data_IF_155577881035
#
_entry.id   IF_155577881035
#
_cell.length_a   1.000
_cell.length_b   1.000
_cell.length_c   1.000
_cell.angle_alpha   90.00
_cell.angle_beta   90.00
_cell.angle_gamma   90.00
#
_symmetry.space_group_name_H-M   'P 1'
#
loop_
_entity.id
_entity.type
_entity.pdbx_description
1 polymer ?
#
# COMPACT_ATOMS: atom_id res chain seq x y z
N UNK A 1 -0.36 -25.70 -28.17
CA UNK A 1 0.39 -25.46 -26.41
C UNK A 1 -0.54 -24.22 -25.91
N UNK A 2 -0.56 -24.34 -25.12
CA UNK A 2 -1.93 -23.77 -24.74
C UNK A 2 -1.22 -23.09 -23.35
N UNK A 3 0.37 -22.01 -23.32
CA UNK A 3 0.79 -21.54 -22.05
C UNK A 3 0.35 -20.22 -22.27
N UNK A 4 0.24 -19.30 -23.86
CA UNK A 4 0.05 -17.87 -23.51
C UNK A 4 -1.84 -17.59 -23.14
N UNK A 5 -2.72 -18.38 -23.59
CA UNK A 5 -3.78 -18.43 -22.78
C UNK A 5 -3.34 -18.06 -21.13
N UNK A 6 -2.88 -19.33 -20.43
CA UNK A 6 -2.50 -19.63 -19.33
C UNK A 6 -2.10 -18.28 -18.83
N UNK A 7 -0.46 -17.91 -19.53
CA UNK A 7 -0.17 -16.74 -19.19
C UNK A 7 -0.50 -15.37 -18.96
N UNK A 8 -1.64 -15.35 -20.12
CA UNK A 8 -2.96 -14.36 -19.89
C UNK A 8 -3.60 -14.07 -18.55
N UNK A 9 -3.89 -15.58 -18.50
CA UNK A 9 -4.94 -15.26 -17.32
C UNK A 9 -4.50 -15.54 -15.93
N UNK A 10 -2.68 -15.46 -15.84
CA UNK A 10 -2.22 -15.42 -14.25
C UNK A 10 -1.82 -13.99 -14.63
N UNK A 11 -1.50 -13.00 -15.70
CA UNK A 11 -1.51 -11.65 -15.55
C UNK A 11 -3.01 -10.71 -15.57
N UNK A 12 -3.97 -11.44 -15.71
CA UNK A 12 -5.05 -10.65 -15.97
C UNK A 12 -5.96 -10.94 -14.48
N UNK A 13 -5.62 -12.48 -13.50
CA UNK A 13 -6.91 -12.29 -12.74
C UNK A 13 -6.12 -11.87 -11.19
N UNK A 14 -6.81 -11.59 -10.26
CA UNK A 14 -5.97 -11.32 -8.95
C UNK A 14 -6.59 -12.90 -8.63
N UNK A 15 -6.08 -13.09 -7.14
CA UNK A 15 -6.05 -14.76 -6.42
C UNK A 15 -7.32 -14.96 -6.16
N UNK A 16 -8.38 -14.29 -6.11
CA UNK A 16 -9.94 -13.99 -5.53
C UNK A 16 -10.41 -14.46 -6.68
N UNK A 17 -10.56 -13.33 -7.57
CA UNK A 17 -10.97 -14.17 -9.01
C UNK A 17 -10.97 -15.48 -9.37
N UNK A 18 -9.43 -15.78 -9.43
CA UNK A 18 -9.02 -17.16 -9.94
C UNK A 18 -9.64 -18.39 -9.32
N UNK A 19 -10.21 -18.10 -7.76
CA UNK A 19 -11.20 -18.75 -6.55
C UNK A 19 -11.87 -19.11 -7.20
N UNK A 20 -12.61 -17.77 -6.94
CA UNK A 20 -14.11 -17.83 -7.31
C UNK A 20 -14.41 -18.13 -8.98
N UNK A 21 -13.67 -17.68 -9.62
CA UNK A 21 -13.95 -18.72 -11.41
C UNK A 21 -13.64 -20.27 -11.18
N UNK A 22 -12.62 -20.73 -10.51
CA UNK A 22 -12.67 -22.36 -10.70
C UNK A 22 -13.32 -22.85 -10.04
N UNK A 23 -13.83 -22.70 -8.36
CA UNK A 23 -15.13 -23.22 -7.89
C UNK A 23 -16.27 -23.07 -9.15
N UNK A 24 -16.49 -21.80 -9.73
CA UNK A 24 -18.12 -22.30 -10.50
C UNK A 24 -17.52 -22.62 -11.61
N UNK A 25 -16.12 -23.11 -11.69
CA UNK A 25 -16.00 -24.33 -12.79
C UNK A 25 -16.56 -25.31 -12.75
N UNK A 26 -15.96 -25.38 -11.38
CA UNK A 26 -16.31 -27.34 -10.60
C UNK A 26 -17.82 -27.33 -10.67
N UNK A 27 -18.51 -26.59 -10.29
CA UNK A 27 -20.21 -26.78 -9.45
C UNK A 27 -20.99 -26.59 -10.64
N UNK A 28 -20.97 -25.63 -11.82
CA UNK A 28 -21.58 -25.32 -12.80
C UNK A 28 -21.29 -26.19 -14.31
N UNK A 29 -19.94 -26.29 -14.43
CA UNK A 29 -19.41 -26.81 -15.50
C UNK A 29 -19.65 -25.77 -17.08
N UNK A 30 -20.02 -24.71 -17.03
CA UNK A 30 -20.33 -24.00 -17.72
C UNK A 30 -19.30 -22.34 -17.71
N UNK A 31 -18.29 -22.23 -18.48
CA UNK A 31 -17.26 -21.13 -18.78
C UNK A 31 -18.09 -20.19 -18.84
N UNK A 32 -18.69 -19.60 -19.51
CA UNK A 32 -19.33 -18.54 -19.16
C UNK A 32 -20.02 -17.99 -18.40
N UNK A 33 -20.32 -18.85 -17.77
CA UNK A 33 -21.00 -18.56 -15.79
C UNK A 33 -20.03 -18.59 -15.23
N UNK A 34 -18.90 -19.12 -15.00
CA UNK A 34 -17.75 -19.20 -14.25
C UNK A 34 -16.73 -17.71 -14.94
N UNK A 35 -17.10 -17.52 -15.88
CA UNK A 35 -16.72 -15.84 -15.83
C UNK A 35 -17.24 -14.74 -15.47
N UNK A 36 -18.76 -15.05 -15.58
CA UNK A 36 -18.87 -14.21 -14.78
C UNK A 36 -18.26 -13.37 -13.27
N UNK A 37 -17.78 -14.53 -12.65
CA UNK A 37 -17.48 -14.72 -11.21
C UNK A 37 -16.16 -13.25 -11.20
N UNK A 38 -15.63 -13.46 -12.46
CA UNK A 38 -14.12 -12.03 -12.77
C UNK A 38 -15.17 -10.81 -12.58
N UNK A 39 -14.32 -9.86 -11.96
CA UNK A 39 -14.70 -8.33 -12.01
C UNK A 39 -15.19 -7.74 -13.48
N UNK A 40 -15.91 -7.15 -13.18
CA UNK A 40 -16.51 -6.52 -14.82
C UNK A 40 -16.31 -6.15 -15.70
N UNK A 41 -14.92 -5.17 -15.51
CA UNK A 41 -13.86 -5.09 -16.31
C UNK A 41 -12.99 -6.34 -16.87
N UNK A 42 -12.59 -7.51 -16.50
CA UNK A 42 -11.75 -8.69 -17.10
C UNK A 42 -12.87 -9.64 -17.80
N UNK A 43 -14.55 -10.25 -17.48
CA UNK A 43 -15.73 -10.97 -17.59
C UNK A 43 -15.28 -11.45 -19.16
N UNK A 44 -15.16 -10.35 -20.00
CA UNK A 44 -15.19 -10.56 -21.69
C UNK A 44 -14.29 -11.16 -21.62
N UNK A 45 -13.12 -11.12 -21.27
CA UNK A 45 -11.74 -11.50 -21.50
C UNK A 45 -11.74 -12.92 -21.11
N UNK A 46 -11.95 -13.03 -19.58
CA UNK A 46 -11.94 -14.53 -19.41
C UNK A 46 -12.68 -15.33 -19.60
N UNK A 47 -13.70 -14.96 -20.50
CA UNK A 47 -14.76 -16.06 -21.27
C UNK A 47 -14.38 -16.15 -22.61
N UNK A 48 -13.42 -15.46 -23.35
CA UNK A 48 -12.84 -15.81 -24.44
C UNK A 48 -11.72 -16.52 -24.16
N UNK A 49 -10.70 -16.20 -23.06
CA UNK A 49 -9.96 -17.27 -22.85
C UNK A 49 -10.10 -18.82 -21.96
N UNK A 50 -10.76 -18.87 -21.33
CA UNK A 50 -11.65 -20.34 -21.03
C UNK A 50 -12.05 -21.23 -22.42
N UNK A 51 -12.97 -19.92 -23.27
CA UNK A 51 -13.60 -20.93 -24.52
C UNK A 51 -12.16 -21.19 -25.24
N UNK A 52 -11.39 -20.70 -25.25
CA UNK A 52 -10.12 -20.61 -26.02
C UNK A 52 -9.01 -22.12 -25.71
N UNK A 53 -8.90 -21.75 -24.39
CA UNK A 53 -8.27 -23.48 -23.61
C UNK A 53 -9.47 -24.83 -23.93
N UNK A 54 -10.39 -24.90 -23.60
CA UNK A 54 -10.94 -25.94 -24.41
C UNK A 54 -11.36 -26.00 -25.49
N UNK A 55 -10.94 -25.22 -26.73
CA UNK A 55 -10.94 -25.56 -27.79
C UNK A 55 -9.22 -25.92 -28.38
N UNK A 56 -8.60 -26.22 -27.62
CA UNK A 56 -7.20 -26.67 -27.16
C UNK A 56 -6.98 -27.72 -26.57
N UNK A 57 -8.52 -28.78 -26.10
CA UNK A 57 -8.38 -29.76 -25.81
C UNK A 57 -8.12 -30.06 -24.09
N UNK A 58 -8.56 -28.91 -23.44
CA UNK A 58 -7.97 -28.89 -21.73
C UNK A 58 -9.17 -28.93 -21.46
N UNK A 59 -9.26 -30.22 -20.58
CA UNK A 59 -10.91 -30.23 -19.91
C UNK A 59 -10.92 -29.56 -18.75
N UNK A 60 -12.37 -28.98 -18.42
CA UNK A 60 -12.65 -28.14 -17.52
C UNK A 60 -11.77 -28.57 -15.57
N UNK A 61 -11.55 -29.85 -15.77
CA UNK A 61 -10.94 -30.13 -14.57
C UNK A 61 -9.52 -29.15 -14.19
N UNK A 62 -8.39 -29.28 -15.55
CA UNK A 62 -7.12 -28.81 -16.03
C UNK A 62 -7.32 -27.55 -16.08
N UNK A 63 -8.50 -26.82 -16.59
CA UNK A 63 -8.36 -25.38 -16.12
C UNK A 63 -8.67 -25.08 -14.90
N UNK A 64 -9.91 -25.53 -14.40
CA UNK A 64 -9.97 -25.12 -12.81
C UNK A 64 -8.39 -25.58 -11.97
N UNK A 65 -7.96 -26.50 -12.41
CA UNK A 65 -6.49 -26.45 -11.40
C UNK A 65 -5.27 -25.56 -11.82
N UNK A 66 -5.81 -24.78 -12.89
CA UNK A 66 -4.19 -23.74 -13.87
C UNK A 66 -4.94 -22.59 -13.15
N UNK A 67 -6.34 -22.09 -13.01
CA UNK A 67 -6.50 -21.33 -11.88
C UNK A 67 -6.62 -21.29 -10.16
N UNK A 68 -6.43 -22.69 -10.01
CA UNK A 68 -6.03 -22.48 -8.04
C UNK A 68 -4.48 -22.65 -8.37
N UNK A 69 -3.69 -23.17 -9.39
CA UNK A 69 -2.18 -22.32 -9.26
C UNK A 69 -2.14 -21.27 -9.16
N UNK A 70 -3.10 -20.65 -10.93
CA UNK A 70 -2.68 -18.92 -10.53
C UNK A 70 -3.09 -18.21 -8.82
N UNK A 71 -4.55 -18.97 -8.32
CA UNK A 71 -4.37 -18.36 -7.28
C UNK A 71 -3.54 -18.59 -5.94
N UNK A 72 -2.79 -19.70 -5.81
CA UNK A 72 -1.83 -19.75 -4.66
C UNK A 72 -0.75 -19.31 -5.33
N UNK A 73 0.01 -19.11 -6.24
CA UNK A 73 1.11 -18.17 -6.69
C UNK A 73 0.84 -17.09 -6.17
N UNK A 74 2.50 -16.61 -5.35
CA UNK A 74 2.22 -15.05 -5.25
C UNK A 74 1.97 -14.08 -6.07
N UNK A 75 0.68 -13.31 -6.30
CA UNK A 75 0.80 -12.80 -7.44
C UNK A 75 1.70 -11.25 -6.75
N UNK A 76 2.45 -10.40 -7.84
CA UNK A 76 2.43 -9.38 -7.05
C UNK A 76 1.20 -8.23 -7.11
N UNK A 77 0.69 -8.21 -6.29
CA UNK A 77 -0.36 -7.34 -6.28
C UNK A 77 0.17 -5.78 -6.86
N UNK A 78 -0.41 -5.29 -7.77
CA UNK A 78 -0.02 -4.24 -8.52
C UNK A 78 -0.19 -2.96 -7.78
N UNK A 79 0.88 -2.38 -7.73
CA UNK A 79 0.82 -0.93 -7.59
C UNK A 79 -0.06 -0.30 -7.71
N UNK A 80 -1.44 0.22 -6.76
CA UNK A 80 -2.84 0.71 -7.21
C UNK A 80 -2.34 2.60 -7.29
N UNK A 81 -2.94 2.96 -8.13
CA UNK A 81 -2.57 4.97 -7.84
C UNK A 81 -3.91 5.03 -7.01
N UNK A 82 -3.92 6.07 -5.79
CA UNK A 82 -4.95 6.92 -5.42
C UNK A 82 -5.31 7.90 -5.25
N UNK A 83 -6.18 8.82 -5.37
CA UNK A 83 -6.79 9.68 -5.30
C UNK A 83 -7.65 10.25 -4.06
N UNK A 84 -7.39 11.84 -3.64
CA UNK A 84 -8.05 12.06 -2.56
C UNK A 84 -8.33 13.62 -3.86
N UNK A 85 -9.36 13.91 -3.75
CA UNK A 85 -10.02 15.18 -4.94
C UNK A 85 -11.13 15.75 -3.89
N UNK A 86 -11.73 16.78 -4.12
CA UNK A 86 -12.80 17.34 -3.88
C UNK A 86 -14.07 16.62 -4.42
N UNK A 87 -15.11 16.47 -3.45
CA UNK A 87 -15.97 15.35 -4.12
C UNK A 87 -16.70 15.72 -5.13
N UNK A 88 -15.76 14.76 -5.95
CA UNK A 88 -16.90 14.22 -7.83
C UNK A 88 -17.88 12.91 -7.57
N UNK A 89 -18.75 13.15 -8.07
CA UNK A 89 -19.65 11.83 -7.63
C UNK A 89 -19.41 11.05 -8.96
N UNK A 90 -18.78 9.72 -8.33
CA UNK A 90 -18.26 8.33 -8.96
C UNK A 90 -16.76 8.30 -8.79
N UNK A 91 -16.33 9.19 -8.63
CA UNK A 91 -14.39 8.90 -7.88
C UNK A 91 -14.34 8.15 -7.05
N UNK A 92 -13.81 7.07 -7.46
CA UNK A 92 -13.60 5.56 -6.58
C UNK A 92 -11.93 5.78 -5.94
N UNK A 93 -11.60 6.99 -5.60
CA UNK A 93 -10.19 7.14 -4.86
C UNK A 93 -10.13 7.74 -3.34
N UNK A 94 -10.10 6.99 -2.10
CA UNK A 94 -9.51 7.70 -1.65
C UNK A 94 -8.45 7.32 -0.46
N UNK A 95 -6.92 8.20 -1.09
CA UNK A 95 -5.59 7.84 -0.54
C UNK A 95 -5.58 7.77 0.82
N UNK A 96 -6.87 8.76 1.60
CA UNK A 96 -6.52 8.85 3.02
C UNK A 96 -7.08 7.34 3.62
N UNK A 97 -8.01 6.92 3.37
CA UNK A 97 -8.56 5.48 3.42
C UNK A 97 -7.71 4.35 3.30
N UNK A 98 -6.92 4.37 2.37
CA UNK A 98 -6.14 3.45 1.81
C UNK A 98 -4.65 3.52 2.78
N UNK A 99 -4.36 4.86 3.22
CA UNK A 99 -3.41 4.86 4.56
C UNK A 99 -3.78 4.26 5.70
N UNK A 100 -4.72 4.61 6.27
CA UNK A 100 -5.98 4.85 7.37
C UNK A 100 -5.68 3.36 7.51
N UNK A 101 -6.61 2.36 6.41
CA UNK A 101 -6.60 1.05 6.41
C UNK A 101 -5.47 -0.11 7.06
N UNK A 102 -4.30 0.84 6.06
CA UNK A 102 -2.87 0.18 6.38
C UNK A 102 -2.16 0.38 8.00
N UNK A 103 -2.37 1.70 8.16
CA UNK A 103 -2.10 1.51 9.78
C UNK A 103 -2.72 1.04 11.03
N UNK A 104 -4.57 0.67 10.68
CA UNK A 104 -5.30 0.35 11.31
C UNK A 104 -5.19 -1.21 11.53
N UNK A 105 -4.41 -1.88 10.31
CA UNK A 105 -4.04 -3.11 10.04
C UNK A 105 -2.90 -3.67 10.49
N UNK A 106 -2.17 -2.68 11.10
CA UNK A 106 -0.66 -2.97 11.42
C UNK A 106 -0.61 -4.20 12.64
N UNK A 107 0.76 -4.71 12.89
CA UNK A 107 0.29 -5.68 13.92
C UNK A 107 2.02 -5.72 14.50
N UNK A 108 2.50 -5.28 14.03
CA UNK A 108 4.36 -6.02 14.07
C UNK A 108 4.95 -3.96 14.38
N UNK A 109 5.24 -3.36 13.19
CA UNK A 109 5.76 -1.88 12.99
C UNK A 109 4.92 -1.32 12.06
N UNK A 110 5.50 0.05 11.86
CA UNK A 110 5.17 0.97 10.74
C UNK A 110 6.38 2.07 10.88
N UNK A 111 6.60 2.10 9.93
CA UNK A 111 7.88 3.60 9.55
C UNK A 111 6.90 4.40 8.96
N UNK A 112 7.36 5.62 8.94
CA UNK A 112 6.36 6.79 8.21
C UNK A 112 7.13 7.83 8.53
N UNK A 113 6.77 8.81 7.40
CA UNK A 113 7.94 9.94 7.09
C UNK A 113 6.37 11.11 6.67
N UNK A 114 6.93 12.32 7.22
CA UNK A 114 6.06 13.23 6.94
C UNK A 114 6.62 14.78 6.95
N UNK A 115 6.50 15.70 5.48
CA UNK A 115 6.95 16.70 5.70
C UNK A 115 6.04 17.78 6.78
N UNK A 116 5.24 17.71 6.70
CA UNK A 116 4.37 18.23 7.62
C UNK A 116 3.29 17.57 8.17
N UNK A 117 2.88 17.84 9.79
CA UNK A 117 1.54 17.41 10.09
C UNK A 117 0.73 18.14 11.31
N UNK A 118 -0.47 18.13 11.13
CA UNK A 118 -1.65 18.56 11.65
C UNK A 118 -1.96 17.91 12.91
N UNK A 119 -2.00 18.79 14.43
CA UNK A 119 -2.79 18.31 15.27
C UNK A 119 -4.14 17.72 15.48
N UNK A 120 -5.13 17.50 14.10
CA UNK A 120 -6.14 17.03 14.13
C UNK A 120 -6.19 15.88 12.71
N UNK A 121 -4.63 15.76 12.79
CA UNK A 121 -4.64 14.58 11.12
C UNK A 121 -5.63 13.24 11.93
N UNK A 122 -6.05 12.46 11.01
CA UNK A 122 -6.34 11.44 10.81
C UNK A 122 -5.44 10.52 10.93
N UNK A 123 -4.17 10.50 10.13
CA UNK A 123 -3.02 9.55 10.42
C UNK A 123 -2.55 9.22 11.45
N UNK A 124 -2.23 11.02 11.64
CA UNK A 124 -1.26 10.82 13.34
C UNK A 124 -2.16 10.08 14.47
N UNK A 125 -3.54 9.91 14.53
CA UNK A 125 -4.54 9.80 15.02
C UNK A 125 -4.55 7.97 15.18
N UNK A 126 -4.31 7.77 13.93
CA UNK A 126 -4.14 6.41 13.46
C UNK A 126 -2.98 5.50 14.01
N UNK A 127 -1.86 6.24 13.69
CA UNK A 127 -0.82 6.33 14.64
C UNK A 127 -0.66 6.10 15.57
N UNK A 128 -1.17 7.03 16.78
CA UNK A 128 -1.13 6.88 18.16
C UNK A 128 -1.87 5.46 18.68
N UNK A 129 -3.20 4.84 17.56
CA UNK A 129 -3.41 3.66 17.76
C UNK A 129 -3.27 2.48 17.27
N UNK A 130 -1.95 2.56 16.87
CA UNK A 130 -1.53 1.72 16.64
C UNK A 130 -0.26 1.26 17.70
N UNK A 131 0.19 2.49 18.16
CA UNK A 131 1.11 2.67 19.74
C UNK A 131 0.63 1.94 20.61
N UNK A 132 -1.13 2.59 20.60
CA UNK A 132 -1.25 1.91 22.02
C UNK A 132 -2.34 0.09 22.00
N UNK A 133 -1.64 -0.19 20.48
CA UNK A 133 -1.79 -1.69 20.51
C UNK A 133 -0.55 -2.74 20.30
N UNK A 134 0.19 -1.57 20.56
CA UNK A 134 2.21 -2.25 21.01
C UNK A 134 2.66 -2.44 19.70
N UNK A 135 1.78 -1.69 18.41
CA UNK A 135 2.96 -1.86 17.64
C UNK A 135 3.94 -0.42 17.38
N UNK A 136 5.14 -0.84 17.15
CA UNK A 136 6.41 -0.15 17.13
C UNK A 136 6.30 0.87 15.83
N UNK A 137 6.44 2.41 16.15
CA UNK A 137 5.94 3.31 15.22
C UNK A 137 7.06 3.92 15.21
N UNK A 138 8.02 4.36 13.73
CA UNK A 138 9.42 5.05 13.79
C UNK A 138 8.26 5.98 12.83
N UNK A 139 8.74 7.69 12.90
CA UNK A 139 8.37 8.74 12.09
C UNK A 139 9.21 9.62 12.02
N UNK A 140 9.64 9.81 10.90
CA UNK A 140 10.54 10.68 9.94
C UNK A 140 10.33 12.09 9.83
N UNK A 141 10.63 13.06 10.28
CA UNK A 141 10.25 14.74 10.45
C UNK A 141 11.47 15.64 10.13
N UNK A 142 10.86 16.79 9.25
CA UNK A 142 11.81 17.68 8.98
C UNK A 142 11.49 18.94 10.13
N UNK A 143 12.92 18.54 10.83
CA UNK A 143 13.38 19.56 12.55
C UNK A 143 13.75 20.79 11.99
N UNK A 144 14.82 21.15 10.80
CA UNK A 144 15.05 22.47 10.40
C UNK A 144 14.12 23.19 9.74
N UNK A 145 13.05 22.81 8.76
CA UNK A 145 12.45 23.60 7.84
C UNK A 145 10.67 23.05 8.76
N UNK A 146 10.58 22.48 9.82
CA UNK A 146 9.73 22.16 9.93
C UNK A 146 9.35 21.76 11.38
N UNK A 147 10.57 22.56 12.33
CA UNK A 147 10.49 22.40 13.96
C UNK A 147 8.99 22.39 14.61
N UNK A 148 8.09 23.12 14.35
CA UNK A 148 7.07 23.38 14.64
C UNK A 148 5.83 22.07 14.68
N UNK A 149 5.62 21.26 13.00
CA UNK A 149 5.25 20.12 12.81
C UNK A 149 5.89 19.01 14.00
N UNK A 150 7.16 18.86 13.36
CA UNK A 150 7.69 17.99 13.93
C UNK A 150 7.73 17.88 15.66
N UNK A 151 7.55 18.75 16.28
CA UNK A 151 6.72 19.35 17.72
C UNK A 151 5.08 18.65 17.74
N UNK A 152 4.30 19.01 16.91
CA UNK A 152 3.25 18.54 16.81
C UNK A 152 3.33 16.45 16.99
N UNK A 153 3.88 16.38 16.08
CA UNK A 153 4.34 14.81 15.64
C UNK A 153 4.95 13.77 17.25
N UNK A 154 5.90 14.87 17.41
CA UNK A 154 6.50 14.02 19.08
C UNK A 154 5.55 14.16 20.20
N UNK A 155 4.81 15.12 20.19
CA UNK A 155 3.78 15.70 20.97
C UNK A 155 2.68 14.60 21.47
N UNK A 156 2.27 14.38 19.61
CA UNK A 156 1.01 13.53 19.48
C UNK A 156 1.36 12.19 19.73
N UNK A 157 2.07 11.70 19.42
CA UNK A 157 3.05 9.91 19.20
C UNK A 157 3.59 9.72 20.28
N UNK A 158 3.21 9.78 21.37
CA UNK A 158 3.48 8.84 22.76
C UNK A 158 4.97 7.39 22.53
N UNK A 159 5.68 7.18 22.59
CA UNK A 159 6.24 6.06 22.10
C UNK A 159 6.83 6.07 21.22
N UNK A 160 6.59 6.42 20.17
CA UNK A 160 7.21 6.46 18.65
C UNK A 160 8.27 7.10 19.04
N UNK A 161 9.25 6.44 17.85
CA UNK A 161 10.37 6.63 17.58
C UNK A 161 10.60 7.76 16.35
N UNK A 162 11.36 9.34 17.25
CA UNK A 162 10.84 10.39 15.82
C UNK A 162 12.09 10.40 15.55
N UNK A 163 12.79 10.45 14.31
CA UNK A 163 13.70 10.48 13.67
C UNK A 163 13.94 11.68 12.52
N UNK A 164 15.15 12.72 12.58
CA UNK A 164 14.84 13.28 11.81
C UNK A 164 16.61 13.72 11.19
N UNK A 165 16.92 14.36 10.37
CA UNK A 165 18.35 14.42 9.71
C UNK A 165 19.27 14.82 10.91
N UNK A 166 20.52 14.85 10.44
CA UNK A 166 21.43 15.27 11.30
C UNK A 166 22.33 16.55 11.02
N UNK A 167 22.86 17.34 11.68
CA UNK A 167 23.10 18.63 11.39
C UNK A 167 24.66 18.01 10.52
N UNK A 168 24.39 18.83 9.29
CA UNK A 168 25.04 18.64 8.08
C UNK A 168 26.66 19.27 8.74
N UNK A 169 27.62 18.97 8.45
CA UNK A 169 28.94 19.40 8.36
C UNK A 169 29.21 20.95 8.00
N UNK A 170 28.94 20.90 6.80
CA UNK A 170 28.76 21.94 5.53
C UNK A 170 28.08 23.56 5.83
N UNK A 171 26.86 22.85 7.34
CA UNK A 171 25.52 23.76 6.85
C UNK A 171 24.92 23.84 6.37
N UNK A 172 24.91 22.82 5.15
CA UNK A 172 23.81 23.08 3.94
C UNK A 172 22.73 21.06 4.12
N UNK A 173 21.70 22.61 5.34
CA UNK A 173 20.81 21.64 5.60
C UNK A 173 20.01 20.25 4.06
N UNK A 174 19.64 19.15 4.38
CA UNK A 174 18.64 18.40 3.53
C UNK A 174 17.52 18.68 3.81
N UNK A 175 16.48 18.45 3.12
CA UNK A 175 15.21 18.93 3.61
C UNK A 175 14.38 17.39 3.53
N UNK A 176 13.92 16.53 4.48
CA UNK A 176 12.83 15.62 4.36
C UNK A 176 11.54 16.63 4.08
N UNK A 177 11.41 15.69 3.01
CA UNK A 177 10.04 15.90 2.03
C UNK A 177 9.34 15.10 1.57
N UNK A 178 9.77 13.55 2.08
CA UNK A 178 8.59 12.62 1.62
C UNK A 178 7.96 12.31 2.68
N UNK A 179 6.95 11.73 1.89
CA UNK A 179 5.50 11.49 2.53
C UNK A 179 5.57 9.68 2.32
N UNK A 180 5.15 8.96 2.95
CA UNK A 180 5.22 7.34 3.13
C UNK A 180 4.98 6.66 4.35
N UNK A 181 4.44 5.73 4.22
CA UNK A 181 3.79 4.67 5.33
C UNK A 181 4.21 3.22 5.15
N UNK A 182 5.13 2.86 5.61
CA UNK A 182 5.08 1.09 5.37
C UNK A 182 4.81 0.47 6.82
N UNK A 183 4.24 -0.66 6.32
CA UNK A 183 3.93 -1.52 7.51
C UNK A 183 4.20 -2.72 7.55
N UNK A 184 4.64 -4.14 8.62
CA UNK A 184 5.17 -4.71 8.57
C UNK A 184 5.29 -5.91 7.31
N UNK A 185 6.13 -5.11 6.38
CA UNK A 185 6.98 -5.18 5.60
C UNK A 185 6.48 -5.62 4.48
N UNK A 186 4.94 -5.67 4.65
CA UNK A 186 3.61 -5.95 3.56
C UNK A 186 3.23 -4.72 2.95
N UNK A 187 3.21 -3.89 3.03
CA UNK A 187 2.68 -3.16 2.21
C UNK A 187 3.34 -1.59 2.24
N UNK A 188 3.52 -0.56 1.34
CA UNK A 188 3.45 0.43 1.18
C UNK A 188 3.01 1.30 0.85
N UNK A 189 2.74 2.83 1.44
CA UNK A 189 2.07 3.79 0.18
C UNK A 189 3.10 4.99 0.33
N UNK A 190 3.10 5.36 -0.70
CA UNK A 190 4.03 6.48 -0.78
C UNK A 190 3.04 7.68 -1.69
N UNK A 191 2.97 9.14 -1.03
CA UNK A 191 2.11 10.39 -1.66
C UNK A 191 2.48 11.42 -1.78
N UNK A 192 1.94 12.71 -1.83
CA UNK A 192 2.40 13.74 -2.00
C UNK A 192 1.33 14.30 -0.70
N UNK A 193 0.60 13.93 -0.03
CA UNK A 193 -0.15 14.07 0.82
C UNK A 193 0.48 13.92 1.89
N UNK A 194 0.43 15.72 2.82
CA UNK A 194 1.15 15.21 4.22
C UNK A 194 0.25 14.96 5.26
N UNK A 195 0.77 15.00 6.83
CA UNK A 195 -0.19 14.11 7.54
C UNK A 195 -1.09 15.33 8.35
N UNK A 196 -2.07 15.82 7.74
CA UNK A 196 -2.37 17.20 8.26
C UNK A 196 -4.36 16.46 7.04
N UNK A 197 -5.21 17.21 8.05
CA UNK A 197 -6.24 17.20 7.83
C UNK A 197 -7.05 17.72 6.34
N UNK A 198 -6.19 19.03 6.00
CA UNK A 198 -6.22 19.69 4.82
C UNK A 198 -6.19 18.77 3.33
N UNK A 199 -4.64 17.86 3.76
CA UNK A 199 -4.39 16.95 2.68
C UNK A 199 -5.66 15.89 2.80
N UNK A 200 -5.93 15.59 3.59
CA UNK A 200 -7.51 14.40 3.76
C UNK A 200 -8.26 14.97 3.11
N UNK A 201 -8.79 16.08 3.30
CA UNK A 201 -10.50 16.26 2.72
C UNK A 201 -10.67 17.79 2.36
N UNK A 202 -9.51 18.37 1.21
CA UNK A 202 -9.66 19.50 0.67
C UNK A 202 -8.57 19.55 -0.44
N UNK A 203 -7.57 18.95 -0.05
CA UNK A 203 -6.48 18.91 -1.34
C UNK A 203 -6.58 17.95 -2.62
N UNK A 204 -6.14 18.07 -3.75
CA UNK A 204 -5.78 17.12 -3.98
C UNK A 204 -4.47 16.61 -4.83
N UNK A 205 -4.63 15.20 -4.11
CA UNK A 205 -3.66 14.37 -3.71
C UNK A 205 -3.44 13.35 -4.28
N UNK A 206 -2.14 12.74 -4.81
CA UNK A 206 -2.29 11.77 -4.93
C UNK A 206 -1.16 10.41 -4.56
N UNK A 207 -1.19 9.08 -4.59
CA UNK A 207 -0.31 8.34 -4.19
C UNK A 207 -0.20 6.67 -4.72
N UNK A 208 0.94 6.08 -4.29
CA UNK A 208 0.96 4.72 -4.94
C UNK A 208 0.62 3.67 -3.48
N UNK A 209 -0.39 3.17 -3.85
CA UNK A 209 -0.29 1.57 -2.59
C UNK A 209 0.05 0.97 -3.32
N UNK A 210 1.12 -0.02 -2.59
CA UNK A 210 1.85 -1.16 -2.89
C UNK A 210 1.71 -2.26 -2.22
N UNK A 211 1.30 -3.35 -2.18
CA UNK A 211 1.52 -4.45 -1.26
C UNK A 211 2.56 -5.25 -1.79
N UNK A 212 3.54 -5.22 -2.52
CA UNK A 212 4.70 -5.87 -2.88
C UNK A 212 5.46 -5.76 -1.36
N UNK A 213 6.17 -7.03 -0.82
CA UNK A 213 6.74 -6.95 0.57
C UNK A 213 7.99 -6.20 -0.12
N UNK A 214 8.41 -6.31 -0.95
CA UNK A 214 9.95 -6.05 -1.28
C UNK A 214 10.13 -4.42 -1.51
N UNK A 215 8.54 -3.93 -1.66
CA UNK A 215 8.86 -2.07 -1.71
C UNK A 215 9.09 -1.75 -0.44
N UNK A 216 8.00 -2.52 0.65
CA UNK A 216 7.90 -2.17 2.00
C UNK A 216 9.07 -2.31 2.86
N UNK A 217 9.56 -4.01 2.40
CA UNK A 217 11.42 -4.09 3.17
C UNK A 217 11.83 -3.19 2.45
N UNK A 218 11.96 -2.95 1.36
CA UNK A 218 13.43 -1.76 0.83
C UNK A 218 13.07 0.05 1.29
N UNK A 219 12.24 -0.05 1.57
CA UNK A 219 11.85 1.54 2.19
C UNK A 219 12.01 1.38 3.74
N UNK A 220 11.59 0.86 4.23
CA UNK A 220 12.36 0.68 6.12
C UNK A 220 13.64 0.17 5.83
N UNK A 221 14.07 -0.90 5.33
CA UNK A 221 15.91 -1.11 4.92
C UNK A 221 16.66 0.48 4.30
N UNK A 222 15.66 1.30 3.98
CA UNK A 222 16.55 2.50 3.65
C UNK A 222 16.59 3.40 4.61
N UNK A 223 15.42 3.58 5.15
CA UNK A 223 15.32 4.42 6.19
C UNK A 223 16.47 3.89 7.65
N UNK A 224 16.18 2.29 8.38
CA UNK A 224 17.10 2.40 8.72
C UNK A 224 18.44 2.61 9.01
N UNK A 225 18.65 2.32 7.29
CA UNK A 225 20.37 2.07 6.72
C UNK A 225 21.01 3.63 6.93
N UNK A 226 20.09 5.03 6.49
CA UNK A 226 19.93 6.58 7.25
C UNK A 226 20.45 6.30 8.62
N UNK A 227 19.51 5.88 9.37
CA UNK A 227 19.75 5.83 10.82
C UNK A 227 21.21 5.12 11.10
N UNK A 228 21.11 3.94 10.89
CA UNK A 228 22.66 3.38 10.99
C UNK A 228 23.55 3.96 10.69
N UNK A 229 23.49 4.84 9.42
CA UNK A 229 25.01 5.62 9.34
C UNK A 229 24.96 7.19 9.61
N UNK A 230 23.62 7.74 10.97
CA UNK A 230 23.64 8.41 11.51
C UNK A 230 23.39 10.13 10.45
N UNK A 231 23.04 9.58 9.45
CA UNK A 231 21.98 10.65 8.41
C UNK A 231 21.00 11.28 9.03
N UNK A 232 20.13 10.30 9.39
CA UNK A 232 18.85 10.35 10.66
C UNK A 232 19.30 9.82 11.85
N UNK A 233 18.88 10.66 12.59
CA UNK A 233 19.02 10.33 14.04
C UNK A 233 17.98 10.44 14.76
N UNK A 234 17.55 10.13 16.52
CA UNK A 234 16.52 10.17 16.99
C UNK A 234 16.67 11.81 17.28
N UNK A 235 15.51 12.18 17.09
CA UNK A 235 14.64 13.22 17.54
C UNK A 235 14.47 13.41 19.41
N UNK A 236 15.20 14.45 20.09
CA UNK A 236 14.58 14.84 21.33
C UNK A 236 14.53 16.28 21.25
N UNK A 237 13.49 16.88 21.43
CA UNK A 237 12.75 18.53 21.60
C UNK A 237 13.64 18.62 23.12
N UNK A 238 14.47 19.65 22.16
CA UNK A 238 15.18 20.20 23.60
C UNK A 238 14.33 20.81 24.89
N UNK A 239 14.43 20.55 26.07
CA UNK A 239 13.56 20.92 27.20
C UNK A 239 13.69 22.81 27.51
#
# INVERSE_FOLDING_TARGET
MTTAEISRLGRLLSADEARSIAASLRQVKLPHVAAKRAYPAHRSEVQRLLKAMLVQDMDLTTIAAVLDGIAVVPQMERTVPVWTSPSVPGAAGHTTLAALDMINNATAFIYAATYSAGKVSPQVHALQNALDRGVSVTVVVDTKVRADHASIIFSALRGARIWALAEPDDGEWAIQHSKLITVDDTAAFITSANFSAAAVNRSLECGLLSKDPLVATSIREHLEGLHQHSVLIDFQPRA
#
